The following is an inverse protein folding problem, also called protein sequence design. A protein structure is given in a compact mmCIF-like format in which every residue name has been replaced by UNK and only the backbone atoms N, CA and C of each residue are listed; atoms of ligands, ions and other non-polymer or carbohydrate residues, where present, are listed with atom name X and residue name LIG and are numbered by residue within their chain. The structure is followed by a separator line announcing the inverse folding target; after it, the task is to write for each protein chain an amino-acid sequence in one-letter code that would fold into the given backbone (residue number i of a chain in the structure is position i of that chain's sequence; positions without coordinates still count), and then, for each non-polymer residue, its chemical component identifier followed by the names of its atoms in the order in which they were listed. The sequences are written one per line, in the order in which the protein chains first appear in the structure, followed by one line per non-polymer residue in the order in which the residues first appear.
data_IF_306218384025
#
_entry.id   IF_306218384025
#
_cell.length_a   1.000
_cell.length_b   1.000
_cell.length_c   1.000
_cell.angle_alpha   90.00
_cell.angle_beta   90.00
_cell.angle_gamma   90.00
#
_symmetry.space_group_name_H-M   'P 1'
#
loop_
_entity.id
_entity.type
_entity.pdbx_description
1 polymer ?
#
# COMPACT_ATOMS: atom_id res chain seq x y z
N UNK A 1 12.81 -15.95 6.56
CA UNK A 1 12.70 -15.13 7.45
C UNK A 1 13.93 -13.76 7.54
N UNK A 2 13.35 -12.62 8.21
CA UNK A 2 14.00 -11.79 8.17
C UNK A 2 15.17 -11.18 7.37
N UNK A 3 16.11 -12.15 7.98
CA UNK A 3 17.12 -12.18 8.02
C UNK A 3 17.67 -12.51 6.66
N UNK A 4 17.14 -13.76 6.15
CA UNK A 4 17.81 -14.31 4.67
C UNK A 4 17.14 -13.23 3.81
N UNK A 5 15.99 -12.34 3.79
CA UNK A 5 15.63 -11.43 2.77
C UNK A 5 16.51 -10.55 3.04
N UNK A 6 16.64 -9.60 4.11
CA UNK A 6 17.69 -8.28 4.33
C UNK A 6 19.18 -9.08 3.14
N UNK A 7 19.61 -9.83 3.63
CA UNK A 7 21.17 -10.56 3.01
C UNK A 7 20.83 -10.21 1.62
N UNK A 8 19.54 -10.31 1.00
CA UNK A 8 19.35 -10.46 -0.59
C UNK A 8 19.99 -9.21 -1.28
N UNK A 9 19.21 -8.22 -0.27
CA UNK A 9 19.75 -6.74 -0.33
C UNK A 9 21.31 -6.61 -0.79
N UNK A 10 21.31 -5.63 -1.45
CA UNK A 10 23.06 -4.69 -1.77
C UNK A 10 23.12 -3.78 -0.47
N UNK A 11 23.35 -3.84 0.47
CA UNK A 11 23.59 -2.80 1.31
C UNK A 11 25.19 -3.14 1.87
N UNK A 12 25.59 -2.29 2.20
CA UNK A 12 27.38 -2.42 2.71
C UNK A 12 26.88 -3.01 4.37
N UNK A 13 28.01 -3.64 4.44
CA UNK A 13 27.67 -4.44 5.76
C UNK A 13 26.89 -3.81 7.29
N UNK A 14 27.80 -2.70 7.57
CA UNK A 14 27.67 -1.88 8.84
C UNK A 14 25.98 -0.79 8.60
N UNK A 15 25.53 -1.06 7.35
CA UNK A 15 24.33 0.01 7.10
C UNK A 15 23.21 -1.97 7.12
N UNK A 16 23.78 -3.01 7.04
CA UNK A 16 22.57 -4.82 6.82
C UNK A 16 22.58 -4.60 8.47
N UNK A 17 23.68 -4.69 9.07
CA UNK A 17 23.75 -5.28 10.28
C UNK A 17 22.48 -3.92 11.32
N UNK A 18 22.94 -2.50 11.12
CA UNK A 18 21.94 -1.39 12.02
C UNK A 18 20.55 -2.20 11.22
N UNK A 19 19.89 -2.21 9.61
CA UNK A 19 18.69 -2.97 9.32
C UNK A 19 18.62 -3.97 10.09
N UNK A 20 19.39 -4.65 10.36
CA UNK A 20 18.80 -6.00 10.59
C UNK A 20 18.22 -6.23 12.38
N UNK A 21 19.26 -5.45 13.25
CA UNK A 21 18.97 -5.09 14.70
C UNK A 21 17.46 -4.21 14.63
N UNK A 22 17.15 -3.04 13.90
CA UNK A 22 15.84 -2.69 13.80
C UNK A 22 14.86 -3.19 13.39
N UNK A 23 14.87 -4.23 12.33
CA UNK A 23 13.81 -4.61 11.89
C UNK A 23 13.68 -5.94 13.08
N UNK A 24 14.41 -6.65 13.40
CA UNK A 24 14.10 -7.77 14.54
C UNK A 24 13.36 -6.58 15.83
N UNK A 25 14.17 -5.73 16.22
CA UNK A 25 12.85 -5.31 17.13
C UNK A 25 11.80 -4.32 16.79
N UNK A 26 11.34 -4.15 15.68
CA UNK A 26 10.28 -3.78 15.47
C UNK A 26 9.62 -4.79 15.13
N UNK A 27 9.60 -6.20 14.54
CA UNK A 27 9.36 -7.05 14.32
C UNK A 27 8.53 -7.81 15.98
N UNK A 28 9.64 -7.35 16.48
CA UNK A 28 8.90 -8.61 18.22
C UNK A 28 8.34 -7.17 18.52
N UNK A 29 8.14 -6.43 18.94
CA UNK A 29 7.25 -5.64 19.31
C UNK A 29 5.66 -5.88 18.69
N UNK A 30 6.07 -5.39 16.92
CA UNK A 30 4.62 -5.62 16.47
C UNK A 30 3.96 -6.75 16.80
N UNK A 31 4.67 -8.12 16.72
CA UNK A 31 4.32 -9.87 17.39
C UNK A 31 3.56 -9.64 18.51
N UNK A 32 4.52 -8.84 19.51
CA UNK A 32 3.60 -8.83 20.91
C UNK A 32 2.59 -8.38 20.81
N UNK A 33 2.16 -7.60 19.96
CA UNK A 33 1.29 -6.36 20.03
C UNK A 33 -0.52 -7.49 19.38
N UNK A 34 0.20 -7.74 18.03
CA UNK A 34 -0.31 -8.01 16.89
C UNK A 34 -0.70 -9.54 17.03
N UNK A 35 0.00 -10.04 17.21
CA UNK A 35 -0.46 -12.03 16.83
C UNK A 35 -1.78 -12.63 17.17
N UNK A 36 -2.46 -11.99 17.81
CA UNK A 36 -4.10 -12.38 18.32
C UNK A 36 -4.74 -11.77 17.64
N UNK A 37 -4.25 -10.68 16.69
CA UNK A 37 -5.43 -10.01 15.54
C UNK A 37 -5.35 -10.88 14.18
N UNK A 38 -4.20 -11.80 14.14
CA UNK A 38 -4.79 -12.93 12.38
C UNK A 38 -5.54 -14.21 12.89
N UNK A 39 -5.94 -14.67 12.09
CA UNK A 39 -7.12 -15.64 12.20
C UNK A 39 -6.22 -16.72 11.00
N UNK A 40 -7.01 -17.81 11.35
CA UNK A 40 -6.30 -18.76 10.33
C UNK A 40 -6.29 -18.66 8.54
N UNK A 41 -7.90 -18.41 8.73
CA UNK A 41 -8.50 -18.20 7.40
C UNK A 41 -7.96 -16.79 6.28
N UNK A 42 -7.67 -16.00 7.06
CA UNK A 42 -6.87 -15.05 6.69
C UNK A 42 -5.85 -14.45 5.53
N UNK A 43 -6.13 -13.79 4.59
CA UNK A 43 -5.14 -14.81 3.09
C UNK A 43 -3.87 -12.86 3.11
N UNK A 44 -2.62 -13.36 2.70
CA UNK A 44 -1.46 -12.53 3.03
C UNK A 44 -0.88 -12.86 1.29
N UNK A 45 -0.45 -11.90 0.96
CA UNK A 45 0.37 -11.64 -0.24
C UNK A 45 -0.56 -12.15 -0.93
N UNK A 46 -2.13 -11.48 -1.44
CA UNK A 46 -2.84 -12.03 -2.58
C UNK A 46 -2.35 -11.35 -3.84
N UNK A 47 -2.18 -12.35 -4.60
CA UNK A 47 -2.05 -12.11 -5.82
C UNK A 47 -3.17 -11.88 -6.39
N UNK A 48 -2.79 -10.36 -6.81
CA UNK A 48 -4.70 -10.65 -8.40
C UNK A 48 -3.95 -10.18 -10.00
N UNK A 49 -3.21 -11.17 -9.96
CA UNK A 49 -2.44 -11.15 -11.62
C UNK A 49 -3.57 -11.89 -12.77
N UNK A 50 -3.67 -13.11 -12.05
CA UNK A 50 -5.16 -13.87 -12.87
C UNK A 50 -6.27 -13.67 -12.52
N UNK A 51 -6.85 -12.68 -11.72
CA UNK A 51 -8.51 -12.08 -11.48
C UNK A 51 -9.11 -11.39 -12.56
N UNK A 52 -8.50 -10.94 -14.12
CA UNK A 52 -8.79 -10.42 -14.95
C UNK A 52 -9.50 -8.83 -14.49
N UNK A 53 -9.11 -8.05 -14.00
CA UNK A 53 -9.54 -7.39 -13.86
C UNK A 53 -9.39 -5.95 -14.53
N UNK A 54 -10.66 -5.17 -15.03
CA UNK A 54 -10.63 -4.15 -16.13
C UNK A 54 -10.93 -2.92 -15.27
N UNK A 55 -10.50 -1.75 -15.93
CA UNK A 55 -10.49 -0.39 -15.49
C UNK A 55 -10.24 0.51 -17.27
N UNK A 56 -11.77 -0.06 -17.68
CA UNK A 56 -11.60 0.97 -19.53
C UNK A 56 -11.15 -0.37 -20.02
N UNK A 57 -9.73 0.02 -20.86
CA UNK A 57 -9.33 -0.99 -21.52
C UNK A 57 -8.04 -1.35 -20.75
N UNK A 58 -7.34 -1.21 -19.43
CA UNK A 58 -6.42 -1.03 -18.86
C UNK A 58 -6.66 -2.12 -17.69
N UNK A 59 -5.59 -3.14 -18.21
CA UNK A 59 -5.94 -4.91 -17.28
C UNK A 59 -5.00 -4.17 -15.97
N UNK A 60 -5.72 -4.31 -15.14
CA UNK A 60 -4.68 -4.08 -13.83
C UNK A 60 -4.65 -5.21 -13.10
N UNK A 61 -3.60 -5.26 -12.90
CA UNK A 61 -2.72 -6.37 -11.82
C UNK A 61 -2.10 -5.67 -10.09
N UNK A 62 -1.72 -6.37 -9.47
CA UNK A 62 -1.51 -6.14 -7.89
C UNK A 62 -1.30 -7.25 -7.18
N UNK A 63 -0.91 -6.78 -6.15
CA UNK A 63 -0.77 -7.74 -4.58
C UNK A 63 -1.45 -6.92 -3.21
N UNK A 64 -2.10 -7.50 -2.84
CA UNK A 64 -2.46 -6.91 -1.45
C UNK A 64 -1.53 -8.10 -0.47
N UNK A 65 -1.14 -7.15 0.85
CA UNK A 65 -0.52 -7.62 1.87
C UNK A 65 -0.94 -8.44 2.60
N UNK A 66 -1.95 -8.22 2.81
CA UNK A 66 -3.36 -8.88 4.04
C UNK A 66 -5.41 -8.47 3.30
N UNK A 67 -5.69 -9.32 2.98
CA UNK A 67 -7.12 -9.53 2.87
C UNK A 67 -7.76 -10.45 4.19
N UNK A 68 -8.84 -10.39 4.59
CA UNK A 68 -9.69 -10.55 5.09
C UNK A 68 -11.14 -10.93 4.99
N UNK A 69 -11.90 -12.13 4.72
CA UNK A 69 -13.26 -12.04 4.87
C UNK A 69 -14.27 -12.08 5.55
N UNK A 70 -15.40 -10.71 6.11
CA UNK A 70 -16.06 -10.90 6.81
C UNK A 70 -17.34 -11.06 6.28
N UNK A 71 -18.58 -10.82 7.37
CA UNK A 71 -20.07 -10.99 7.01
C UNK A 71 -20.20 -9.79 6.42
N UNK A 72 -19.47 -8.45 6.32
CA UNK A 72 -19.92 -6.98 5.64
C UNK A 72 -19.21 -7.29 4.72
N UNK A 73 -18.56 -7.89 4.23
CA UNK A 73 -17.33 -7.85 2.95
C UNK A 73 -15.94 -8.02 3.09
N UNK A 74 -14.93 -7.26 2.66
CA UNK A 74 -14.17 -7.62 2.41
C UNK A 74 -13.00 -6.19 3.65
N UNK A 75 -12.14 -6.74 4.21
CA UNK A 75 -11.00 -6.10 4.91
C UNK A 75 -9.50 -6.01 4.58
N UNK A 76 -9.13 -4.75 4.35
CA UNK A 76 -7.70 -4.95 3.32
C UNK A 76 -7.04 -4.11 4.13
N UNK A 77 -6.07 -4.48 4.37
CA UNK A 77 -4.49 -4.18 5.23
C UNK A 77 -3.28 -4.08 4.20
N UNK A 78 -2.75 -2.73 4.02
CA UNK A 78 -1.29 -2.37 3.74
C UNK A 78 -0.42 -2.00 4.26
N UNK A 79 0.49 -3.21 4.62
CA UNK A 79 1.53 -2.70 5.82
C UNK A 79 2.70 -1.94 5.55
N UNK A 80 2.71 -0.48 6.63
CA UNK A 80 4.11 0.31 5.97
C UNK A 80 5.02 0.13 6.86
N UNK A 81 6.81 0.48 6.80
CA UNK A 81 7.59 0.85 7.04
C UNK A 81 7.81 2.27 7.03
N UNK A 82 8.83 2.80 8.00
CA UNK A 82 9.16 3.80 8.45
C UNK A 82 8.26 5.14 8.72
N UNK A 83 8.43 6.51 8.70
CA UNK A 83 7.76 7.61 9.06
C UNK A 83 5.53 6.97 9.33
N UNK A 84 5.29 7.35 10.48
CA UNK A 84 3.81 6.86 10.58
C UNK A 84 3.35 8.21 10.43
N UNK A 85 2.10 8.11 9.95
CA UNK A 85 0.83 9.30 9.79
C UNK A 85 0.15 8.99 10.75
N UNK A 86 -0.57 9.92 11.15
CA UNK A 86 -1.62 9.63 12.61
C UNK A 86 -3.00 10.09 11.50
N UNK A 87 -3.41 11.31 10.39
CA UNK A 87 -4.18 11.52 9.89
C UNK A 87 -3.96 11.39 8.21
N UNK A 88 -5.33 11.09 7.57
CA UNK A 88 -5.06 11.38 6.41
C UNK A 88 -5.37 12.73 5.41
N UNK A 89 -5.29 13.75 6.78
CA UNK A 89 -5.07 15.32 6.47
C UNK A 89 -3.65 15.76 6.78
N UNK A 90 -2.82 15.88 5.88
CA UNK A 90 -1.27 16.70 5.90
C UNK A 90 -1.20 17.73 7.29
N UNK A 91 -0.31 17.49 8.43
CA UNK A 91 -0.38 18.67 9.23
C UNK A 91 0.14 19.93 8.44
N UNK A 92 -0.06 21.32 9.43
CA UNK A 92 0.58 22.35 9.00
C UNK A 92 2.03 22.54 8.73
N UNK A 93 2.16 22.43 7.81
CA UNK A 93 3.57 23.40 7.34
C UNK A 93 4.06 21.54 6.74
N UNK A 94 3.11 20.46 6.39
CA UNK A 94 3.68 19.06 6.14
C UNK A 94 4.63 19.34 4.82
N UNK A 95 5.52 18.97 4.23
CA UNK A 95 6.30 18.86 3.16
C UNK A 95 5.33 18.66 2.06
N UNK A 96 5.86 18.87 0.90
CA UNK A 96 5.28 18.29 -0.45
C UNK A 96 5.64 17.38 -0.69
N UNK A 97 6.07 16.23 -0.31
CA UNK A 97 6.59 15.37 -0.12
C UNK A 97 5.69 14.50 0.67
N UNK A 98 5.69 14.48 2.21
CA UNK A 98 4.68 13.95 2.78
C UNK A 98 3.05 13.81 2.41
N UNK A 99 2.41 15.07 1.14
CA UNK A 99 1.55 15.32 0.82
C UNK A 99 1.56 14.37 -0.40
N UNK A 100 2.71 14.18 -1.42
CA UNK A 100 2.26 13.22 -2.59
C UNK A 100 2.64 11.87 -1.30
N UNK A 101 3.12 11.69 -0.60
CA UNK A 101 2.97 10.01 -0.02
C UNK A 101 1.89 9.74 0.47
N UNK A 102 0.87 10.81 1.25
CA UNK A 102 -0.48 10.62 1.72
C UNK A 102 -1.04 10.08 0.68
N UNK A 103 -1.39 10.98 -0.60
CA UNK A 103 -2.00 10.99 -1.87
C UNK A 103 -1.71 9.43 -2.71
N UNK A 104 -0.39 9.23 -2.51
CA UNK A 104 -0.15 7.66 -2.87
C UNK A 104 -0.96 6.82 -1.84
N UNK A 105 -0.69 6.52 -1.24
CA UNK A 105 -1.65 5.98 -0.15
C UNK A 105 -2.89 5.90 -0.26
N UNK A 106 -3.24 6.59 0.03
CA UNK A 106 -5.06 6.93 -0.43
C UNK A 106 -4.86 6.08 -2.08
N UNK A 107 -4.72 6.45 -2.99
CA UNK A 107 -4.60 6.34 -4.03
C UNK A 107 -4.27 4.74 -4.60
N UNK A 108 -3.26 3.85 -3.81
CA UNK A 108 -3.10 2.69 -3.40
C UNK A 108 -4.38 1.68 -3.03
N UNK A 109 -4.94 2.59 -2.03
CA UNK A 109 -5.87 1.45 -1.20
C UNK A 109 -7.58 1.71 -2.22
N UNK A 110 -7.62 2.70 -3.00
CA UNK A 110 -8.32 2.88 -3.89
C UNK A 110 -8.31 1.63 -5.16
N UNK A 111 -6.87 1.49 -5.55
CA UNK A 111 -6.33 0.32 -6.40
C UNK A 111 -6.90 -1.18 -5.70
N UNK A 112 -6.54 -1.20 -4.82
CA UNK A 112 -6.87 -2.40 -3.88
C UNK A 112 -8.58 -2.63 -3.90
N UNK A 113 -8.82 -1.55 -3.94
CA UNK A 113 -10.91 -2.00 -3.60
C UNK A 113 -11.49 -1.99 -5.00
N UNK A 114 -10.65 -1.44 -5.86
CA UNK A 114 -10.91 -1.49 -7.60
C UNK A 114 -10.73 -3.25 -8.00
N UNK A 115 -9.13 -3.36 -7.54
CA UNK A 115 -9.09 -5.11 -8.16
C UNK A 115 -9.54 -5.61 -7.39
N UNK A 116 -9.85 -5.53 -6.01
CA UNK A 116 -11.26 -6.89 -5.73
C UNK A 116 -12.80 -6.80 -6.33
N UNK A 117 -12.94 -5.79 -6.36
CA UNK A 117 -14.49 -5.51 -6.73
C UNK A 117 -14.59 -5.79 -8.05
N UNK A 118 -13.48 -5.57 -8.67
CA UNK A 118 -14.14 -6.08 -10.37
C UNK A 118 -13.26 -7.33 -10.81
N UNK A 119 -12.62 -8.04 -9.55
CA UNK A 119 -12.22 -9.36 -9.99
C UNK A 119 -13.19 -10.49 -10.64
N UNK A 120 -12.88 -11.58 -10.95
CA UNK A 120 -13.58 -12.48 -11.18
C UNK A 120 -13.76 -13.67 -10.28
N UNK A 121 -13.24 -13.67 -9.18
CA UNK A 121 -13.14 -14.22 -7.86
C UNK A 121 -13.86 -13.79 -6.66
N UNK A 122 -13.32 -12.70 -6.26
CA UNK A 122 -13.24 -11.63 -5.22
C UNK A 122 -14.30 -10.69 -5.42
N UNK A 123 -16.07 -10.65 -5.64
CA UNK A 123 -16.96 -10.14 -5.74
C UNK A 123 -17.50 -9.36 -4.57
N UNK A 124 -16.86 -9.72 -3.07
CA UNK A 124 -17.65 -8.90 -2.30
C UNK A 124 -17.06 -7.29 -2.31
N UNK A 125 -18.11 -6.48 -1.85
CA UNK A 125 -17.80 -5.17 -1.45
C UNK A 125 -16.38 -5.06 -0.33
N UNK A 126 -15.42 -3.72 -0.76
CA UNK A 126 -14.21 -3.74 0.36
C UNK A 126 -15.05 -2.64 1.57
N UNK A 127 -15.59 -3.76 2.68
CA UNK A 127 -15.79 -2.73 3.91
C UNK A 127 -15.02 -2.43 4.34
N UNK A 128 -13.50 -2.46 4.60
CA UNK A 128 -12.60 -1.74 5.14
C UNK A 128 -11.30 -1.77 4.69
N UNK A 129 -10.72 -0.71 4.61
CA UNK A 129 -9.28 -0.43 3.65
C UNK A 129 -8.72 0.36 5.00
N UNK A 130 -7.38 0.26 5.42
CA UNK A 130 -6.58 0.40 6.09
C UNK A 130 -5.17 0.37 5.94
N UNK A 131 -4.35 1.22 6.02
CA UNK A 131 -2.67 1.31 6.50
C UNK A 131 -2.48 0.84 7.81
N UNK A 132 -1.80 0.26 8.02
CA UNK A 132 -1.13 -0.18 9.33
C UNK A 132 0.87 -0.14 9.79
N UNK A 133 0.67 0.91 10.42
CA UNK A 133 2.36 1.19 10.15
C UNK A 133 3.19 -0.06 10.98
N UNK A 134 4.18 -0.78 11.14
CA UNK A 134 4.16 -2.04 11.78
C UNK A 134 5.83 -1.46 12.87
N UNK A 135 6.43 0.14 12.80
CA UNK A 135 6.95 0.66 13.34
C UNK A 135 5.51 1.37 14.99
N UNK A 136 5.95 1.04 15.91
CA UNK A 136 5.60 1.46 17.04
C UNK A 136 5.52 3.68 16.88
N UNK A 137 4.47 4.02 17.26
CA UNK A 137 4.21 5.56 17.06
C UNK A 137 3.89 5.77 18.75
N UNK A 138 4.84 6.44 19.98
CA UNK A 138 4.22 6.70 20.80
C UNK A 138 3.90 5.55 21.72
N UNK A 139 4.37 4.33 21.69
CA UNK A 139 4.12 3.14 22.38
C UNK A 139 2.79 2.55 21.62
N UNK A 140 2.06 2.64 20.20
CA UNK A 140 1.18 2.10 19.86
C UNK A 140 1.19 1.85 18.55
N UNK A 141 0.75 0.88 17.96
CA UNK A 141 0.51 0.47 16.28
C UNK A 141 -0.38 1.11 15.89
N UNK A 142 -0.02 2.01 14.70
CA UNK A 142 -0.56 3.30 14.41
C UNK A 142 -1.75 2.53 13.05
N UNK A 143 -2.60 2.49 13.12
CA UNK A 143 -3.81 1.89 11.51
C UNK A 143 -4.44 3.05 11.46
N UNK A 144 -4.44 3.69 10.30
CA UNK A 144 -5.30 4.27 9.15
C UNK A 144 -6.17 3.34 8.09
N UNK A 145 -7.72 3.74 9.02
CA UNK A 145 -8.68 3.16 8.28
C UNK A 145 -9.06 4.67 7.06
N UNK A 146 -9.59 4.16 6.21
CA UNK A 146 -9.55 5.11 4.53
C UNK A 146 -10.99 4.51 4.15
N UNK A 147 -11.95 5.58 4.06
CA UNK A 147 -13.45 5.33 3.37
C UNK A 147 -13.12 6.02 2.17
N UNK A 148 -13.02 5.94 0.66
CA UNK A 148 -12.89 6.83 -0.44
C UNK A 148 -14.54 7.51 -0.43
N UNK A 149 -14.64 8.33 -1.25
CA UNK A 149 -15.66 9.17 -1.90
C UNK A 149 -16.19 8.19 -3.15
N UNK A 150 -16.70 8.37 -3.44
CA UNK A 150 -17.45 7.98 -5.11
C UNK A 150 -16.56 8.47 -5.98
N UNK A 151 -16.24 9.86 -5.68
CA UNK A 151 -15.56 10.99 -6.84
C UNK A 151 -14.13 10.74 -6.43
N UNK A 152 -13.55 10.27 -5.31
CA UNK A 152 -11.93 9.44 -5.39
C UNK A 152 -11.95 8.56 -6.07
N UNK A 153 -12.96 7.44 -6.60
CA UNK A 153 -12.75 5.97 -6.78
C UNK A 153 -13.03 6.58 -8.47
N UNK A 154 -13.96 7.19 -8.71
CA UNK A 154 -14.18 7.92 -10.21
C UNK A 154 -12.66 8.40 -10.57
N UNK A 155 -11.98 9.10 -10.12
CA UNK A 155 -11.11 10.10 -10.16
C UNK A 155 -9.87 9.10 -10.49
N UNK A 156 -9.59 8.40 -9.97
CA UNK A 156 -8.69 7.46 -9.82
C UNK A 156 -8.63 6.18 -10.99
N UNK A 157 -9.75 5.61 -11.46
CA UNK A 157 -10.24 5.24 -12.88
C UNK A 157 -9.52 5.87 -13.65
N UNK A 158 -10.47 6.92 -13.87
CA UNK A 158 -9.63 7.89 -15.12
C UNK A 158 -8.06 8.27 -15.23
N UNK A 159 -8.18 8.40 -14.01
CA UNK A 159 -6.45 8.27 -13.83
C UNK A 159 -5.56 7.10 -14.84
N UNK A 160 -6.19 5.80 -14.09
CA UNK A 160 -5.82 4.75 -14.72
C UNK A 160 -6.01 4.58 -15.93
N UNK A 161 -6.93 5.08 -16.92
CA UNK A 161 -7.35 4.83 -18.25
C UNK A 161 -6.44 6.02 -18.79
N UNK A 162 -6.24 6.94 -18.27
CA UNK A 162 -5.21 8.06 -19.18
C UNK A 162 -3.81 7.62 -19.12
N UNK A 163 -3.26 7.22 -17.99
CA UNK A 163 -2.12 6.35 -17.76
C UNK A 163 -1.80 5.25 -18.68
N UNK A 164 -3.31 4.22 -18.78
CA UNK A 164 -2.44 3.31 -19.72
C UNK A 164 -2.43 3.86 -21.38
N UNK A 165 -3.15 4.94 -21.81
CA UNK A 165 -3.92 4.83 -23.10
C UNK A 165 -2.03 6.00 -23.66
N UNK A 166 -1.57 6.47 -22.68
CA UNK A 166 -0.30 6.82 -22.63
C UNK A 166 0.68 6.39 -23.18
N UNK A 167 0.64 5.38 -22.08
CA UNK A 167 2.12 4.12 -22.34
C UNK A 167 1.89 3.37 -23.50
N UNK A 168 0.33 3.02 -24.03
CA UNK A 168 0.05 1.99 -25.14
C UNK A 168 0.30 3.72 -26.31
N UNK A 169 0.22 4.72 -26.66
CA UNK A 169 0.87 5.39 -27.42
C UNK A 169 1.81 5.90 -27.38
N UNK A 170 3.09 5.32 -26.51
CA UNK A 170 4.21 5.95 -26.34
C UNK A 170 4.82 7.46 -25.53
N UNK A 171 3.57 7.73 -25.50
CA UNK A 171 3.41 9.65 -24.84
C UNK A 171 3.83 9.88 -23.99
N UNK A 172 5.20 10.01 -23.84
CA UNK A 172 5.97 10.12 -21.82
C UNK A 172 6.48 11.14 -21.95
N UNK A 173 6.42 11.75 -21.03
CA UNK A 173 6.49 13.54 -20.22
C UNK A 173 8.13 13.96 -20.90
N UNK A 174 8.30 14.59 -21.11
CA UNK A 174 9.85 15.35 -21.50
C UNK A 174 10.59 15.47 -19.79
N UNK A 175 11.14 14.12 -19.29
CA UNK A 175 11.67 13.77 -18.36
C UNK A 175 13.25 15.11 -17.52
N UNK A 176 13.40 15.72 -18.79
CA UNK A 176 14.71 16.81 -18.85
C UNK A 176 14.18 17.76 -17.94
N UNK A 177 12.56 18.23 -17.78
CA UNK A 177 12.64 19.27 -16.88
C UNK A 177 12.40 18.83 -15.45
N UNK A 178 12.51 17.89 -15.15
CA UNK A 178 12.16 17.14 -13.43
C UNK A 178 13.30 16.99 -12.73
N UNK A 179 13.79 17.38 -11.65
CA UNK A 179 14.42 17.24 -10.39
C UNK A 179 14.70 15.49 -10.58
N UNK A 180 16.28 15.29 -10.74
CA UNK A 180 16.30 13.82 -10.53
C UNK A 180 17.47 13.43 -9.22
N UNK A 181 17.08 14.19 -8.60
CA UNK A 181 17.09 13.87 -7.01
C UNK A 181 16.30 12.93 -6.80
N UNK A 182 16.72 11.79 -5.97
CA UNK A 182 16.22 10.52 -5.21
C UNK A 182 14.57 11.26 -4.65
N UNK A 183 14.23 12.65 -4.67
CA UNK A 183 13.33 13.01 -4.14
C UNK A 183 12.29 13.87 -4.99
N UNK A 184 13.23 14.04 -6.02
CA UNK A 184 12.41 14.74 -7.69
C UNK A 184 11.26 13.78 -8.22
#
# INVERSE_FOLDING_TARGET
TFSRELAKGRLPEKERLKQLARGEKVLEIYYKKKKNAFLPEDAVEVDMKDEGVLVGDAHLTGKLDFLRTTQDGYEVVDFKTGDTFTSWEPEIGASDYDKIKLHKYKTQLIVYKLLLENSNHYKEKVHILSLEFVEESRGEIVTLTYTPTQEEVEKTKKLLEIVYKKIVALDFPDTEKYDKSFKG
#
